data_IF_016282149575
#
_entry.id   IF_016282149575
#
_cell.length_a   1.000
_cell.length_b   1.000
_cell.length_c   1.000
_cell.angle_alpha   90.00
_cell.angle_beta   90.00
_cell.angle_gamma   90.00
#
_symmetry.space_group_name_H-M   'P 1'
#
loop_
_entity.id
_entity.type
_entity.pdbx_description
1 polymer ?
#
# COMPACT_ATOMS: atom_id res chain seq x y z
N UNK A 1 -10.85 22.16 -48.85
CA UNK A 1 -11.58 21.45 -48.08
C UNK A 1 -10.74 20.09 -47.91
N UNK A 2 -9.49 19.90 -47.17
CA UNK A 2 -8.82 18.51 -47.64
C UNK A 2 -8.93 18.13 -46.30
N UNK A 3 -9.74 17.04 -45.78
CA UNK A 3 -9.78 16.11 -44.96
C UNK A 3 -8.57 15.38 -44.73
N UNK A 4 -7.55 15.40 -43.35
CA UNK A 4 -7.12 14.82 -43.22
C UNK A 4 -7.28 13.38 -42.75
N UNK A 5 -7.14 12.09 -43.42
CA UNK A 5 -7.84 10.91 -42.84
C UNK A 5 -6.00 10.63 -41.90
N UNK A 6 -6.20 10.76 -40.71
CA UNK A 6 -5.16 10.44 -39.76
C UNK A 6 -5.44 8.24 -39.93
N UNK A 7 -4.93 7.75 -40.74
CA UNK A 7 -5.07 6.28 -40.53
C UNK A 7 -5.00 5.64 -39.13
N UNK A 8 -6.16 5.40 -38.72
CA UNK A 8 -6.30 4.62 -36.97
C UNK A 8 -5.41 2.99 -38.20
N UNK A 9 -4.47 2.97 -37.16
CA UNK A 9 -3.46 1.81 -37.41
C UNK A 9 -4.13 0.74 -35.62
N UNK A 10 -5.11 -0.20 -36.10
CA UNK A 10 -5.22 -0.82 -34.78
C UNK A 10 -4.06 -2.11 -34.27
N UNK A 11 -3.19 -2.06 -35.13
CA UNK A 11 -1.95 -2.83 -34.53
C UNK A 11 -0.86 -1.60 -33.60
N UNK A 12 -1.19 -0.82 -33.94
CA UNK A 12 -0.12 0.30 -32.95
C UNK A 12 -0.13 0.45 -31.49
N UNK A 13 -1.44 -0.21 -31.13
CA UNK A 13 -1.40 0.06 -29.59
C UNK A 13 -1.70 -1.31 -29.16
N UNK A 14 -0.43 -1.33 -27.92
CA UNK A 14 -0.47 -2.42 -27.18
C UNK A 14 -1.25 -2.13 -25.66
N UNK A 15 -1.95 -2.99 -25.10
CA UNK A 15 -2.03 -2.68 -23.79
C UNK A 15 -0.94 -3.37 -23.08
N UNK A 16 -0.74 -2.82 -21.74
CA UNK A 16 0.60 -3.86 -20.82
C UNK A 16 -0.39 -4.08 -19.50
N UNK A 17 -1.07 -4.76 -19.54
CA UNK A 17 -1.20 -5.38 -18.06
C UNK A 17 -0.52 -5.88 -17.33
N UNK A 18 -0.85 -5.63 -16.15
CA UNK A 18 -0.33 -5.55 -15.05
C UNK A 18 -1.11 -7.23 -14.16
N UNK A 19 -0.51 -8.33 -14.03
CA UNK A 19 -0.94 -9.81 -13.85
C UNK A 19 0.50 -10.50 -13.63
N UNK A 20 0.83 -11.37 -12.68
CA UNK A 20 1.01 -12.55 -12.69
C UNK A 20 0.49 -13.78 -13.32
N UNK A 21 -0.70 -13.96 -13.44
CA UNK A 21 -1.45 -15.20 -13.44
C UNK A 21 -2.00 -14.97 -15.06
N UNK A 22 -1.84 -16.17 -15.91
CA UNK A 22 -1.70 -16.52 -17.22
C UNK A 22 -3.30 -15.87 -17.31
N UNK A 23 -4.14 -17.27 -16.49
CA UNK A 23 -5.29 -17.53 -17.01
C UNK A 23 -6.66 -16.76 -16.67
N UNK A 24 -7.09 -15.95 -16.39
CA UNK A 24 -8.16 -14.95 -15.85
C UNK A 24 -8.77 -14.11 -16.54
N UNK A 25 -7.90 -13.47 -17.99
CA UNK A 25 -8.59 -12.63 -18.94
C UNK A 25 -7.68 -12.40 -20.35
N UNK A 26 -6.56 -13.07 -20.47
CA UNK A 26 -6.18 -13.32 -21.65
C UNK A 26 -6.69 -13.46 -22.80
N UNK A 27 -7.57 -14.83 -22.96
CA UNK A 27 -8.61 -15.12 -23.95
C UNK A 27 -9.54 -14.59 -24.28
N UNK A 28 -10.05 -13.89 -23.57
CA UNK A 28 -11.26 -12.94 -23.43
C UNK A 28 -10.75 -11.40 -24.45
N UNK A 29 -10.29 -11.41 -23.18
CA UNK A 29 -9.23 -9.55 -23.87
C UNK A 29 -8.68 -9.47 -25.50
N UNK A 30 -7.85 -10.73 -25.87
CA UNK A 30 -7.83 -11.06 -27.20
C UNK A 30 -8.65 -11.06 -28.36
N UNK A 31 -9.84 -11.70 -27.92
CA UNK A 31 -10.65 -11.55 -28.86
C UNK A 31 -11.90 -10.63 -29.13
N UNK A 32 -11.87 -9.95 -27.83
CA UNK A 32 -13.30 -8.63 -28.02
C UNK A 32 -12.67 -7.45 -28.48
N UNK A 33 -10.91 -6.91 -28.21
CA UNK A 33 -10.59 -6.20 -28.54
C UNK A 33 -9.83 -5.79 -30.08
N UNK A 34 -9.09 -6.66 -30.10
CA UNK A 34 -8.14 -7.05 -30.88
C UNK A 34 -6.38 -6.19 -30.79
N UNK A 35 -6.08 -5.98 -29.71
CA UNK A 35 -4.86 -5.70 -28.89
C UNK A 35 -3.79 -6.35 -28.31
N UNK A 36 -2.54 -6.58 -28.66
CA UNK A 36 -1.32 -7.38 -28.10
C UNK A 36 -1.29 -7.08 -26.80
N UNK A 37 -1.40 -7.85 -25.88
CA UNK A 37 -1.07 -7.64 -24.04
C UNK A 37 0.43 -8.29 -24.11
N UNK A 38 1.42 -6.87 -24.11
CA UNK A 38 2.35 -7.21 -23.23
C UNK A 38 2.65 -7.39 -21.84
N UNK A 39 3.21 -8.50 -21.23
CA UNK A 39 3.08 -8.70 -19.92
C UNK A 39 4.30 -7.83 -19.51
N UNK A 40 4.16 -7.53 -18.24
CA UNK A 40 4.98 -6.67 -17.40
C UNK A 40 4.97 -7.19 -15.76
N UNK A 41 6.14 -7.03 -15.51
CA UNK A 41 6.74 -7.79 -13.44
C UNK A 41 5.63 -6.75 -12.88
N UNK A 42 4.88 -7.15 -11.83
CA UNK A 42 3.76 -6.21 -11.16
C UNK A 42 5.01 -5.64 -10.05
N UNK A 43 6.08 -5.91 -9.91
CA UNK A 43 7.14 -5.46 -8.48
C UNK A 43 7.53 -4.64 -9.37
N UNK A 44 8.12 -4.79 -10.80
CA UNK A 44 8.94 -4.10 -11.63
C UNK A 44 7.84 -2.88 -11.78
N UNK A 45 6.85 -2.82 -12.54
CA UNK A 45 5.80 -1.80 -12.74
C UNK A 45 5.32 -0.66 -11.56
N UNK A 46 5.17 -1.60 -10.53
CA UNK A 46 5.49 -0.52 -8.96
C UNK A 46 6.12 0.43 -8.67
N UNK A 47 7.61 -0.44 -8.20
CA UNK A 47 8.66 0.24 -8.52
C UNK A 47 8.97 1.54 -9.29
N UNK A 48 8.90 1.20 -10.69
CA UNK A 48 8.82 2.89 -11.84
C UNK A 48 7.70 3.31 -11.56
N UNK A 49 6.44 3.15 -11.40
CA UNK A 49 5.54 3.84 -11.39
C UNK A 49 5.46 4.76 -10.55
N UNK A 50 5.97 4.29 -8.99
CA UNK A 50 6.24 4.65 -7.90
C UNK A 50 7.13 6.26 -8.27
N UNK A 51 8.68 5.88 -8.66
CA UNK A 51 9.67 6.43 -8.62
C UNK A 51 8.77 7.78 -9.72
N UNK A 52 8.17 7.68 -10.65
CA UNK A 52 8.11 8.07 -11.80
C UNK A 52 6.90 9.30 -10.84
N UNK A 53 6.10 8.78 -10.48
CA UNK A 53 4.89 10.08 -9.92
C UNK A 53 5.76 10.74 -8.77
N UNK A 54 6.89 10.55 -7.80
CA UNK A 54 7.49 11.08 -6.87
C UNK A 54 8.00 12.05 -7.95
N UNK A 55 9.32 11.83 -9.30
CA UNK A 55 9.81 12.89 -10.09
C UNK A 55 9.03 13.89 -10.62
N UNK A 56 7.69 13.61 -10.56
CA UNK A 56 6.69 14.54 -10.93
C UNK A 56 5.62 15.04 -10.50
N UNK A 57 5.71 15.17 -8.81
CA UNK A 57 4.78 15.28 -7.96
C UNK A 57 5.60 15.66 -6.70
N UNK A 58 6.02 17.08 -6.21
CA UNK A 58 6.64 17.19 -4.85
C UNK A 58 5.96 16.99 -4.33
N UNK A 59 4.90 16.59 -3.66
CA UNK A 59 3.74 16.82 -2.58
C UNK A 59 3.16 14.88 -2.67
N UNK A 60 4.24 13.84 -3.22
CA UNK A 60 3.76 12.44 -3.23
C UNK A 60 4.27 12.51 -2.04
N UNK A 61 5.19 12.40 -1.62
CA UNK A 61 5.37 11.16 -0.13
C UNK A 61 5.25 11.89 1.17
N UNK A 62 4.72 11.61 1.98
CA UNK A 62 4.57 11.97 3.37
C UNK A 62 4.60 11.12 4.57
N UNK A 63 4.84 11.61 5.64
CA UNK A 63 4.83 10.88 6.82
C UNK A 63 4.22 11.15 8.09
N UNK A 64 3.04 10.25 8.51
CA UNK A 64 2.56 10.96 10.07
C UNK A 64 3.50 11.34 11.12
N UNK A 65 3.44 12.83 11.87
CA UNK A 65 4.02 13.29 13.08
C UNK A 65 3.21 12.86 14.37
N UNK A 66 3.68 12.25 15.35
CA UNK A 66 2.79 11.86 16.42
C UNK A 66 1.66 11.38 16.18
N UNK A 67 1.87 9.85 15.62
CA UNK A 67 0.82 9.19 15.04
C UNK A 67 -0.36 8.66 15.94
N UNK A 68 0.10 8.67 17.49
CA UNK A 68 -0.85 7.86 18.46
C UNK A 68 -0.96 9.15 19.16
N UNK A 69 -0.77 10.95 19.56
CA UNK A 69 -1.11 11.33 20.38
C UNK A 69 -2.08 12.71 18.67
N UNK A 70 -3.71 12.34 19.28
CA UNK A 70 -4.96 13.04 18.29
C UNK A 70 -4.51 14.44 18.39
N UNK A 71 -4.26 15.31 18.91
CA UNK A 71 -4.12 16.66 19.00
C UNK A 71 -2.95 16.99 18.27
N UNK A 72 -1.87 16.37 17.92
CA UNK A 72 -0.74 16.48 17.58
C UNK A 72 0.01 15.53 16.56
N UNK A 73 -1.42 15.12 15.97
CA UNK A 73 -1.42 14.22 15.00
C UNK A 73 -1.69 14.83 13.77
N UNK A 74 -0.29 14.73 12.96
CA UNK A 74 -0.66 15.89 11.40
C UNK A 74 0.34 14.93 10.48
N UNK A 75 -0.02 15.34 9.07
CA UNK A 75 1.15 14.90 7.97
C UNK A 75 1.68 15.50 7.74
N UNK A 76 2.87 15.80 7.16
CA UNK A 76 4.21 15.63 6.45
C UNK A 76 4.89 15.29 5.78
N UNK A 77 4.67 16.21 4.43
CA UNK A 77 5.75 15.85 2.98
C UNK A 77 7.02 15.54 3.75
N UNK A 78 7.67 14.34 3.26
CA UNK A 78 8.95 14.24 3.20
C UNK A 78 9.29 13.90 1.89
N UNK A 79 10.87 14.54 1.98
CA UNK A 79 12.02 15.00 0.65
C UNK A 79 12.31 13.59 0.05
N UNK A 80 11.18 13.05 -1.10
CA UNK A 80 12.36 11.54 -1.94
C UNK A 80 13.20 11.57 -2.76
N UNK A 81 13.48 12.95 -2.80
CA UNK A 81 14.83 13.05 -3.96
C UNK A 81 15.74 12.28 -3.96
N UNK A 82 15.94 11.78 -2.89
CA UNK A 82 17.30 10.70 -2.79
C UNK A 82 16.36 9.33 -2.06
N UNK A 83 15.67 8.54 -2.95
CA UNK A 83 15.25 7.81 -2.75
C UNK A 83 15.70 6.40 -2.34
N UNK A 84 17.22 5.82 -2.77
CA UNK A 84 17.32 4.33 -2.25
C UNK A 84 18.54 4.98 -0.59
N UNK A 85 18.89 3.94 -0.23
CA UNK A 85 18.15 2.36 -0.38
C UNK A 85 16.68 2.62 0.44
N UNK A 86 15.86 1.83 0.26
CA UNK A 86 14.62 1.90 0.70
C UNK A 86 14.06 0.65 0.82
N UNK A 87 12.79 0.63 1.64
CA UNK A 87 12.06 -1.09 1.81
C UNK A 87 10.34 -0.72 1.57
N UNK A 88 9.85 -1.02 0.01
CA UNK A 88 8.48 -1.05 -0.46
C UNK A 88 7.86 -2.07 0.62
N UNK A 89 6.99 -2.06 0.82
CA UNK A 89 5.84 -2.94 1.59
C UNK A 89 4.23 -2.59 0.79
N UNK A 90 4.22 -3.14 0.08
CA UNK A 90 2.90 -3.29 -0.76
C UNK A 90 2.17 -4.27 -0.09
N UNK A 91 0.71 -3.59 0.00
CA UNK A 91 -0.43 -4.29 0.58
C UNK A 91 -1.32 -4.37 0.20
N UNK A 92 -1.54 -5.58 -0.66
CA UNK A 92 -2.35 -6.00 -1.71
C UNK A 92 -3.70 -6.69 -1.13
N UNK A 93 -4.16 -7.90 -1.57
CA UNK A 93 -4.36 -9.30 -1.24
C UNK A 93 -3.55 -10.18 -0.02
N UNK A 94 -2.63 -9.71 -0.28
CA UNK A 94 -1.57 -10.63 0.27
C UNK A 94 -0.67 -9.22 0.58
N UNK A 95 0.59 -9.29 0.96
CA UNK A 95 1.94 -8.60 1.08
C UNK A 95 2.80 -9.01 0.72
N UNK A 96 3.56 -8.35 -0.07
CA UNK A 96 5.03 -8.36 -0.52
C UNK A 96 6.03 -7.25 -0.19
N UNK A 97 7.44 -7.18 0.68
CA UNK A 97 8.07 -6.98 1.13
C UNK A 97 9.66 -6.87 0.00
N UNK A 98 10.17 -5.41 -0.10
CA UNK A 98 11.21 -5.55 -1.27
C UNK A 98 12.27 -4.67 -0.78
N UNK A 99 13.32 -4.81 -0.49
CA UNK A 99 14.19 -3.51 -0.60
C UNK A 99 14.91 -3.14 -2.15
N UNK A 100 14.89 -1.95 -1.55
CA UNK A 100 15.35 -1.28 -3.39
C UNK A 100 16.55 -0.41 -2.62
N UNK A 101 17.78 -0.99 -3.63
CA UNK A 101 19.05 -0.48 -3.55
C UNK A 101 19.56 0.59 -4.91
N UNK A 102 18.54 0.74 -5.92
CA UNK A 102 18.93 1.16 -7.37
C UNK A 102 17.57 0.99 -8.10
N UNK A 103 17.82 1.93 -9.05
CA UNK A 103 16.90 1.86 -10.39
C UNK A 103 16.43 0.22 -11.05
N UNK A 104 17.61 -0.36 -10.93
CA UNK A 104 17.50 -1.96 -11.25
C UNK A 104 17.88 -2.59 -10.61
N UNK A 105 17.59 -2.07 -9.15
CA UNK A 105 18.65 -3.28 -7.82
C UNK A 105 17.83 -3.10 -7.12
N UNK A 106 17.17 -4.13 -6.63
CA UNK A 106 16.07 -4.91 -5.58
C UNK A 106 15.58 -6.30 -5.80
N UNK A 107 15.15 -6.65 -4.70
CA UNK A 107 15.14 -8.13 -4.09
C UNK A 107 13.87 -8.11 -3.62
N UNK A 108 13.02 -9.25 -3.80
CA UNK A 108 12.15 -9.30 -2.66
C UNK A 108 12.63 -10.08 -1.82
N UNK A 109 12.73 -9.91 -0.62
CA UNK A 109 13.29 -9.71 0.78
C UNK A 109 12.12 -10.65 1.60
N UNK A 110 11.20 -10.29 1.73
CA UNK A 110 9.86 -11.07 2.90
C UNK A 110 8.60 -11.20 2.03
N UNK A 111 7.70 -11.25 2.37
CA UNK A 111 5.89 -11.00 2.17
C UNK A 111 5.23 -12.08 3.31
N UNK A 112 3.75 -11.98 3.44
CA UNK A 112 2.63 -12.60 4.18
C UNK A 112 1.82 -12.85 3.06
N UNK A 113 0.90 -13.82 4.01
CA UNK A 113 -0.20 -13.87 3.45
C UNK A 113 -1.58 -13.14 4.17
N UNK A 114 -1.32 -12.55 4.87
CA UNK A 114 -1.86 -11.70 6.12
C UNK A 114 -2.33 -10.00 5.25
N UNK A 115 -2.68 -10.25 4.46
CA UNK A 115 -2.78 -8.44 4.09
C UNK A 115 -4.55 -8.49 4.18
N UNK A 116 -4.61 -7.03 3.36
CA UNK A 116 -6.17 -6.69 2.90
C UNK A 116 -7.37 -7.71 2.49
N UNK A 117 -6.78 -8.85 1.66
CA UNK A 117 -7.59 -9.61 1.44
C UNK A 117 -8.14 -10.71 2.99
N UNK A 118 -7.16 -10.86 3.67
CA UNK A 118 -7.39 -11.49 4.88
C UNK A 118 -8.54 -10.57 6.30
N UNK A 119 -8.10 -9.38 6.00
CA UNK A 119 -8.37 -8.07 6.65
C UNK A 119 -9.89 -8.40 6.08
N UNK A 120 -10.40 -8.01 5.03
CA UNK A 120 -11.69 -7.87 4.60
C UNK A 120 -12.23 -9.66 4.67
N UNK A 121 -11.47 -10.79 4.35
CA UNK A 121 -12.42 -12.18 4.39
C UNK A 121 -12.81 -11.79 6.15
N UNK A 122 -11.58 -12.09 6.78
CA UNK A 122 -12.22 -12.28 8.24
C UNK A 122 -13.65 -11.09 8.48
N UNK A 123 -13.57 -9.44 8.33
CA UNK A 123 -14.32 -8.50 8.40
C UNK A 123 -15.42 -9.74 8.21
N UNK A 124 -16.31 -9.96 7.11
CA UNK A 124 -16.94 -10.25 6.19
C UNK A 124 -17.69 -11.54 6.90
N UNK A 125 -16.92 -12.34 7.31
CA UNK A 125 -17.01 -13.28 8.21
C UNK A 125 -17.66 -13.19 9.98
N UNK A 126 -16.74 -12.58 10.16
CA UNK A 126 -17.19 -11.62 11.77
C UNK A 126 -18.46 -10.67 11.89
N UNK A 127 -18.61 -10.08 10.53
CA UNK A 127 -19.33 -8.69 11.16
C UNK A 127 -20.72 -8.68 10.55
N UNK A 128 -20.45 -9.74 8.92
CA UNK A 128 -21.37 -9.30 7.60
C UNK A 128 -21.19 -8.40 6.60
N UNK A 129 -20.28 -7.73 7.04
CA UNK A 129 -19.93 -6.59 6.33
C UNK A 129 -19.78 -7.12 4.82
N UNK A 130 -19.76 -6.14 3.58
CA UNK A 130 -19.74 -6.74 2.30
C UNK A 130 -19.01 -5.96 1.24
N UNK A 131 -18.61 -5.15 1.52
CA UNK A 131 -17.36 -4.00 1.60
C UNK A 131 -16.03 -3.73 2.27
N UNK A 132 -14.89 -3.36 1.52
CA UNK A 132 -13.80 -3.16 2.14
C UNK A 132 -14.22 -1.61 2.98
N UNK A 133 -15.06 -0.52 1.96
CA UNK A 133 -15.41 0.64 2.49
C UNK A 133 -15.97 0.17 3.76
N UNK A 134 -17.00 -0.46 4.08
CA UNK A 134 -17.96 -0.81 4.96
C UNK A 134 -17.01 -1.40 6.51
N UNK A 135 -16.05 -2.23 5.77
CA UNK A 135 -15.27 -2.31 6.27
C UNK A 135 -14.59 -1.66 7.91
N UNK A 136 -13.95 -0.76 7.26
CA UNK A 136 -13.11 0.25 7.63
C UNK A 136 -14.03 1.28 8.01
N UNK A 137 -15.11 1.70 7.93
CA UNK A 137 -16.46 2.15 8.75
C UNK A 137 -16.79 1.41 10.17
N UNK A 138 -17.19 0.36 9.65
CA UNK A 138 -16.95 -0.82 11.34
C UNK A 138 -15.61 -0.29 12.07
N UNK A 139 -14.60 -0.52 11.93
CA UNK A 139 -13.56 -0.52 12.40
C UNK A 139 -13.27 1.16 12.74
N UNK A 140 -13.58 1.88 12.20
CA UNK A 140 -13.60 3.65 13.19
C UNK A 140 -14.50 3.39 14.31
N UNK A 141 -15.59 2.77 14.63
CA UNK A 141 -16.55 2.98 15.35
C UNK A 141 -16.65 1.96 16.32
N UNK A 142 -15.35 0.85 16.45
CA UNK A 142 -14.81 0.13 16.92
C UNK A 142 -13.85 0.04 18.04
N UNK A 143 -13.95 -0.54 19.28
CA UNK A 143 -12.68 -0.29 20.17
C UNK A 143 -12.23 -2.50 20.21
N UNK A 144 -10.92 -1.94 19.82
CA UNK A 144 -10.28 -3.43 19.61
C UNK A 144 -9.88 -3.83 21.16
N UNK A 145 -9.61 -3.11 22.16
CA UNK A 145 -9.18 -3.53 23.52
C UNK A 145 -10.51 -4.35 24.56
N UNK A 146 -11.63 -4.34 23.72
CA UNK A 146 -12.53 -5.41 23.97
C UNK A 146 -12.67 -6.74 23.52
N UNK A 147 -11.94 -6.88 22.89
CA UNK A 147 -11.54 -7.97 21.78
C UNK A 147 -10.02 -8.97 22.27
N UNK A 148 -8.64 -8.13 22.13
CA UNK A 148 -8.24 -8.37 22.69
C UNK A 148 -7.33 -7.95 23.71
N UNK A 149 -6.46 -9.31 24.11
CA UNK A 149 -6.01 -9.16 25.46
C UNK A 149 -4.47 -8.08 25.33
N UNK A 150 -4.69 -7.23 26.38
CA UNK A 150 -3.46 -6.44 26.53
C UNK A 150 -2.69 -6.94 27.06
N UNK A 151 -1.33 -6.20 27.36
CA UNK A 151 -0.24 -6.99 28.82
C UNK A 151 -0.90 -6.22 30.17
N UNK A 152 -1.62 -5.42 30.16
CA UNK A 152 -1.86 -5.13 31.62
C UNK A 152 -3.40 -6.28 32.13
N UNK A 153 -3.93 -6.72 31.07
CA UNK A 153 -4.86 -7.86 31.79
C UNK A 153 -3.64 -9.06 31.88
N UNK A 154 -2.71 -9.48 31.83
CA UNK A 154 -1.60 -10.12 32.22
C UNK A 154 -0.55 -9.65 33.23
N UNK A 155 -0.35 -8.67 33.12
CA UNK A 155 0.63 -8.77 34.66
C UNK A 155 -0.25 -7.46 35.12
N UNK A 156 -1.19 -6.94 35.05
CA UNK A 156 -1.89 -5.99 36.05
C UNK A 156 -1.52 -4.22 35.60
N UNK A 157 -0.32 -4.59 35.20
CA UNK A 157 0.14 -2.99 34.74
C UNK A 157 0.56 -3.16 33.23
N UNK A 158 2.20 -2.06 33.06
CA UNK A 158 3.34 -2.25 32.48
C UNK A 158 4.22 -3.84 32.71
N UNK A 159 5.06 -4.46 31.95
CA UNK A 159 5.91 -5.20 32.12
C UNK A 159 6.87 -4.59 31.90
N UNK A 160 7.90 -3.98 32.99
CA UNK A 160 8.89 -3.28 33.17
C UNK A 160 10.15 -3.71 32.83
N UNK A 161 10.62 -5.31 32.78
CA UNK A 161 11.59 -5.78 32.54
C UNK A 161 11.95 -5.86 31.29
N UNK A 162 11.01 -5.63 30.40
CA UNK A 162 11.16 -5.62 29.26
C UNK A 162 10.38 -4.04 28.13
N UNK A 163 10.20 -3.49 28.69
CA UNK A 163 9.44 -1.69 28.73
C UNK A 163 8.40 -2.53 27.96
N UNK A 164 7.07 -3.38 27.96
CA UNK A 164 6.37 -3.44 27.46
C UNK A 164 4.98 -2.24 27.75
N UNK A 165 4.50 -1.42 27.56
CA UNK A 165 3.29 -0.65 27.57
C UNK A 165 2.18 -1.67 28.39
N UNK A 166 1.58 -1.57 28.87
CA UNK A 166 -0.28 -1.88 29.51
C UNK A 166 -0.78 -2.28 28.67
N UNK A 167 -1.21 -0.92 27.51
CA UNK A 167 -1.95 -0.92 26.85
C UNK A 167 -1.55 -1.35 25.36
N UNK A 168 -0.30 -2.34 25.47
CA UNK A 168 0.45 -2.88 24.63
C UNK A 168 -1.01 -4.44 24.20
N UNK A 169 -1.00 -4.48 22.72
CA UNK A 169 -1.68 -5.63 22.25
C UNK A 169 -0.46 -6.91 22.62
N UNK A 170 -1.25 -8.38 23.58
CA UNK A 170 0.04 -8.91 24.18
C UNK A 170 -0.64 -10.36 23.35
N UNK A 171 -1.92 -10.10 22.84
CA UNK A 171 -2.93 -11.57 22.26
C UNK A 171 -3.73 -11.03 21.78
N UNK A 172 -3.66 -11.03 20.40
CA UNK A 172 -4.47 -10.34 19.59
C UNK A 172 -6.30 -11.15 19.48
N UNK A 173 -7.58 -10.87 19.68
CA UNK A 173 -8.61 -11.51 19.58
C UNK A 173 -8.38 -12.58 20.68
N UNK A 174 -7.62 -12.50 22.00
CA UNK A 174 -7.13 -12.89 22.86
C UNK A 174 -8.32 -13.08 24.39
N UNK A 175 -8.97 -12.48 24.18
CA UNK A 175 -10.55 -12.28 25.18
C UNK A 175 -11.93 -13.05 24.40
N UNK A 176 -11.21 -13.18 23.45
CA UNK A 176 -12.76 -14.03 22.13
C UNK A 176 -12.83 -15.98 22.97
N UNK A 177 -11.77 -16.12 23.38
CA UNK A 177 -11.65 -17.30 24.53
C UNK A 177 -12.87 -16.96 25.60
N UNK A 178 -13.26 -15.98 25.89
CA UNK A 178 -14.10 -16.23 26.90
C UNK A 178 -15.44 -16.37 26.60
N UNK A 179 -16.43 -16.99 26.91
CA UNK A 179 -18.14 -16.88 26.27
C UNK A 179 -18.58 -15.64 26.53
N UNK A 180 -18.37 -15.52 27.91
CA UNK A 180 -19.38 -14.01 28.44
C UNK A 180 -18.69 -13.18 27.25
N UNK A 181 -17.19 -12.89 27.52
CA UNK A 181 -16.48 -11.22 26.27
C UNK A 181 -17.30 -11.58 24.93
N UNK A 182 -17.60 -13.22 24.65
CA UNK A 182 -17.74 -13.18 23.19
C UNK A 182 -19.24 -12.33 23.30
N UNK A 183 -20.04 -12.38 24.07
CA UNK A 183 -21.59 -12.19 24.02
C UNK A 183 -21.77 -10.44 24.12
N UNK A 184 -21.11 -10.03 24.66
CA UNK A 184 -20.51 -8.46 24.83
C UNK A 184 -19.69 -7.56 23.86
N UNK A 185 -19.44 -8.52 22.98
CA UNK A 185 -18.62 -7.62 21.70
C UNK A 185 -19.48 -7.28 20.96
N UNK A 186 -19.04 -5.66 20.06
CA UNK A 186 -20.12 -5.22 19.25
C UNK A 186 -19.64 -5.91 17.31
N UNK A 187 -19.93 -5.88 16.52
CA UNK A 187 -19.15 -5.94 15.25
C UNK A 187 -18.54 -5.35 15.12
N UNK A 188 -18.36 -3.97 15.55
CA UNK A 188 -17.34 -2.77 15.12
C UNK A 188 -15.97 -3.32 15.82
N UNK A 189 -16.16 -3.46 17.24
CA UNK A 189 -14.65 -4.15 17.82
C UNK A 189 -14.15 -5.09 17.17
N UNK A 190 -14.87 -5.75 17.13
CA UNK A 190 -14.78 -7.13 15.70
C UNK A 190 -13.23 -6.69 14.36
N UNK A 191 -14.37 -5.91 13.68
CA UNK A 191 -13.59 -4.61 12.17
C UNK A 191 -12.41 -4.44 13.22
N UNK A 192 -12.49 -3.33 14.38
CA UNK A 192 -11.61 -2.63 14.81
C UNK A 192 -10.12 -4.13 14.72
N UNK A 193 -9.93 -4.80 15.90
CA UNK A 193 -9.54 -5.85 16.25
C UNK A 193 -8.95 -6.83 15.02
N UNK A 194 -9.90 -7.08 14.01
CA UNK A 194 -9.16 -7.68 12.71
C UNK A 194 -8.44 -6.43 11.85
N UNK A 195 -8.52 -5.50 11.83
CA UNK A 195 -8.04 -3.88 11.42
C UNK A 195 -6.50 -3.88 11.96
N UNK A 196 -6.92 -4.01 13.77
CA UNK A 196 -5.38 -3.77 14.40
C UNK A 196 -4.25 -4.67 14.20
N UNK A 197 -4.78 -5.73 14.30
CA UNK A 197 -4.06 -7.55 14.17
C UNK A 197 -3.38 -7.77 12.94
N UNK A 198 -4.26 -7.37 11.45
CA UNK A 198 -3.47 -7.09 10.00
C UNK A 198 -2.71 -6.11 10.17
N UNK A 199 -2.83 -5.21 10.37
CA UNK A 199 -1.72 -3.89 10.55
C UNK A 199 -0.70 -3.98 11.32
N UNK A 200 -0.81 -4.46 12.38
CA UNK A 200 0.66 -4.47 13.54
C UNK A 200 1.01 -5.58 13.16
N UNK A 201 0.65 -6.75 12.36
CA UNK A 201 1.78 -7.69 12.24
C UNK A 201 2.33 -7.33 10.86
N UNK A 202 1.69 -6.40 10.22
CA UNK A 202 2.59 -6.03 9.05
C UNK A 202 3.52 -4.93 9.22
N UNK A 203 3.69 -4.35 10.23
CA UNK A 203 4.45 -2.94 10.69
C UNK A 203 5.33 -4.04 11.67
N UNK A 204 5.50 -5.28 12.16
CA UNK A 204 6.17 -6.26 12.67
C UNK A 204 7.29 -6.82 11.55
N UNK A 205 6.74 -7.38 10.94
CA UNK A 205 7.35 -7.70 9.60
C UNK A 205 8.06 -6.76 9.13
N UNK A 206 7.93 -5.61 8.40
CA UNK A 206 8.29 -4.87 7.97
C UNK A 206 9.08 -4.02 8.78
N UNK A 207 9.66 -3.91 10.06
CA UNK A 207 10.39 -3.43 11.62
C UNK A 207 11.76 -4.89 10.70
N UNK A 208 10.88 -5.71 11.08
CA UNK A 208 12.03 -6.67 11.27
C UNK A 208 13.09 -6.86 9.46
N UNK A 209 12.40 -6.61 8.79
CA UNK A 209 12.85 -6.80 7.35
C UNK A 209 13.80 -4.98 7.42
N UNK A 210 13.40 -4.31 7.74
CA UNK A 210 14.61 -2.85 7.75
C UNK A 210 15.62 -2.98 8.85
N UNK A 211 15.37 -3.43 9.73
CA UNK A 211 16.47 -3.67 10.75
C UNK A 211 17.37 -4.76 10.29
N UNK A 212 16.81 -5.67 9.35
CA UNK A 212 18.16 -7.20 8.39
C UNK A 212 18.73 -6.08 7.93
N UNK A 213 18.41 -5.52 6.86
CA UNK A 213 18.55 -4.41 5.32
C UNK A 213 19.40 -3.22 5.95
N UNK A 214 19.23 -3.42 6.97
CA UNK A 214 19.79 -1.94 7.58
C UNK A 214 19.40 -0.43 6.88
N UNK A 215 18.09 -0.59 6.70
CA UNK A 215 17.26 0.28 5.61
C UNK A 215 16.12 1.26 6.54
N UNK A 216 16.61 2.52 6.75
CA UNK A 216 15.62 3.43 7.48
C UNK A 216 14.12 3.86 6.58
N UNK A 217 14.31 4.09 5.94
CA UNK A 217 12.98 4.04 4.85
C UNK A 217 12.29 3.03 4.70
N UNK A 218 11.15 3.34 5.27
CA UNK A 218 10.41 2.22 4.62
C UNK A 218 8.76 2.86 4.35
N UNK A 219 8.48 2.64 2.89
CA UNK A 219 7.36 3.15 2.11
C UNK A 219 6.44 1.92 2.12
N UNK A 220 4.81 2.44 2.69
CA UNK A 220 4.01 1.84 2.57
C UNK A 220 3.19 1.87 1.13
N UNK A 221 2.47 0.91 0.44
CA UNK A 221 2.12 1.24 -0.76
C UNK A 221 0.62 0.05 -0.46
N UNK A 222 -0.35 0.24 -1.75
CA UNK A 222 -1.60 -0.68 -2.19
C UNK A 222 -2.71 -0.04 -1.81
N UNK A 223 -3.92 -0.56 -2.02
CA UNK A 223 -5.35 -0.81 -1.83
C UNK A 223 -5.67 -1.06 -0.81
N UNK A 224 -4.95 -1.69 0.51
CA UNK A 224 -5.37 -1.42 2.02
C UNK A 224 -4.94 -0.63 2.46
N UNK A 225 -4.30 0.65 2.39
CA UNK A 225 -4.14 1.80 3.03
C UNK A 225 -5.38 3.04 2.40
N UNK A 226 -6.02 2.59 1.60
CA UNK A 226 -6.97 3.74 0.79
C UNK A 226 -8.15 3.47 2.08
N UNK A 227 -7.83 5.29 1.91
CA UNK A 227 -9.48 5.86 3.50
C UNK A 227 -9.29 5.35 4.20
N UNK A 228 -7.32 4.56 4.82
CA UNK A 228 -7.51 3.81 5.96
C UNK A 228 -6.63 4.75 7.06
N UNK A 229 -6.80 5.78 7.33
CA UNK A 229 -5.86 6.57 8.03
C UNK A 229 -5.75 6.04 9.75
N UNK A 230 -6.24 4.92 9.99
CA UNK A 230 -6.35 4.31 11.07
C UNK A 230 -5.00 3.28 11.11
N UNK A 231 -4.78 2.90 9.69
CA UNK A 231 -3.85 1.37 9.65
C UNK A 231 -2.24 2.11 9.49
N UNK A 232 -2.70 3.47 8.57
CA UNK A 232 -1.31 4.42 8.33
C UNK A 232 -0.79 4.77 9.73
N UNK A 233 -1.63 5.32 10.35
CA UNK A 233 -0.90 6.09 11.82
C UNK A 233 -0.17 4.26 12.74
N UNK A 234 -1.29 3.50 12.87
CA UNK A 234 -0.58 2.43 13.17
C UNK A 234 0.78 1.78 12.80
N UNK A 235 1.05 2.10 11.63
CA UNK A 235 2.08 1.68 10.58
C UNK A 235 3.07 2.58 11.52
N UNK A 236 2.54 4.00 11.38
CA UNK A 236 3.39 5.31 11.88
C UNK A 236 4.22 4.73 13.29
N UNK A 237 3.18 4.91 13.75
CA UNK A 237 3.53 4.38 15.51
C UNK A 237 4.43 3.12 15.63
N UNK A 238 4.08 2.09 14.71
CA UNK A 238 4.96 0.75 14.89
C UNK A 238 6.33 0.96 14.50
N UNK A 239 6.49 1.57 13.23
CA UNK A 239 8.02 1.79 13.24
C UNK A 239 8.56 2.92 14.22
N UNK A 240 8.02 4.18 14.73
CA UNK A 240 8.79 4.90 15.25
C UNK A 240 8.99 4.38 16.88
N UNK A 241 8.17 3.73 17.69
CA UNK A 241 8.20 3.21 18.56
C UNK A 241 8.88 2.42 18.81
N UNK A 242 9.21 1.20 18.09
CA UNK A 242 9.89 -0.43 18.46
C UNK A 242 11.13 -0.10 17.79
N UNK A 243 11.30 0.95 16.73
CA UNK A 243 12.68 1.47 16.60
C UNK A 243 13.62 2.55 16.78
N UNK A 244 12.87 3.18 18.30
CA UNK A 244 13.21 4.28 19.06
C UNK A 244 13.38 5.18 17.74
N UNK A 245 12.60 5.58 16.95
CA UNK A 245 12.39 7.02 15.78
C UNK A 245 13.40 6.77 14.81
N UNK A 246 14.66 4.99 14.74
CA UNK A 246 15.59 5.35 13.88
C UNK A 246 14.55 5.12 12.16
N UNK A 247 13.46 4.17 12.20
CA UNK A 247 12.74 3.97 11.05
C UNK A 247 11.32 5.15 10.68
N UNK A 248 11.35 5.36 9.65
CA UNK A 248 10.43 5.81 9.09
C UNK A 248 9.26 5.18 8.58
N UNK A 249 8.15 5.46 8.79
CA UNK A 249 6.74 4.99 7.82
C UNK A 249 6.86 6.48 6.97
N UNK A 250 6.99 6.06 5.51
CA UNK A 250 6.24 6.95 4.41
C UNK A 250 5.38 6.21 3.59
N UNK A 251 4.79 7.10 3.41
CA UNK A 251 3.17 7.30 2.30
C UNK A 251 3.34 7.77 1.40
N UNK A 252 2.24 7.47 0.15
CA UNK A 252 2.07 7.96 -0.99
C UNK A 252 0.73 8.68 -1.11
N UNK A 253 0.41 9.57 -1.66
CA UNK A 253 -0.88 10.31 -2.07
C UNK A 253 -1.88 9.51 -3.36
N UNK A 254 -1.04 8.78 -4.04
CA UNK A 254 -1.39 8.12 -5.25
C UNK A 254 -1.32 6.53 -4.94
N UNK A 255 -0.99 6.02 -3.84
CA UNK A 255 -0.82 4.57 -2.89
C UNK A 255 -1.92 3.46 -3.88
N UNK A 256 -2.43 3.51 -4.14
CA UNK A 256 -3.52 3.02 -4.97
C UNK A 256 -3.16 2.83 -6.52
N UNK A 257 -2.69 3.91 -7.21
CA UNK A 257 -2.68 4.13 -8.95
C UNK A 257 -1.20 3.54 -8.98
N UNK A 258 -0.17 3.34 -8.41
CA UNK A 258 1.06 2.26 -8.58
C UNK A 258 0.80 1.06 -8.34
N UNK A 259 -0.33 0.82 -7.82
CA UNK A 259 -0.91 -0.68 -7.55
C UNK A 259 -1.68 -0.86 -8.74
N UNK A 260 -2.62 -0.34 -9.07
CA UNK A 260 -4.18 -0.37 -9.70
C UNK A 260 -4.05 -1.21 -11.00
N UNK A 261 -4.70 -2.44 -10.73
CA UNK A 261 -4.99 -3.49 -11.23
C UNK A 261 -6.28 -3.27 -12.66
N UNK A 262 -6.31 -1.85 -12.62
CA UNK A 262 -7.77 -1.19 -13.18
C UNK A 262 -7.14 -0.86 -15.13
N UNK A 263 -7.83 -1.53 -16.00
CA UNK A 263 -7.07 -1.28 -17.10
C UNK A 263 -7.04 -0.05 -17.49
N UNK A 264 -8.13 0.92 -17.00
CA UNK A 264 -8.30 2.70 -17.78
C UNK A 264 -7.38 3.84 -17.34
N UNK A 265 -7.23 3.34 -15.90
CA UNK A 265 -5.99 4.88 -15.35
C UNK A 265 -4.74 4.24 -15.30
N UNK A 266 -4.00 2.84 -14.87
CA UNK A 266 -2.97 2.18 -15.27
C UNK A 266 -2.61 2.15 -16.37
N UNK A 267 -2.97 2.01 -17.58
CA UNK A 267 -3.31 1.95 -18.96
C UNK A 267 -2.95 3.16 -19.19
N UNK A 268 -3.76 4.34 -18.81
CA UNK A 268 -3.09 5.84 -19.77
C UNK A 268 -2.39 6.34 -18.70
N UNK A 269 -1.32 6.29 -17.24
CA UNK A 269 -0.48 6.36 -17.11
C UNK A 269 0.36 5.68 -17.86
N UNK A 270 0.62 4.47 -17.73
CA UNK A 270 1.79 3.52 -18.86
C UNK A 270 1.65 3.74 -20.02
N UNK A 271 0.47 4.26 -20.63
CA UNK A 271 1.17 4.23 -22.16
C UNK A 271 1.52 5.95 -22.76
N UNK A 272 1.30 6.96 -21.03
CA UNK A 272 1.44 7.95 -21.96
C UNK A 272 3.42 7.95 -21.70
N UNK A 273 4.03 7.10 -20.24
CA UNK A 273 5.38 6.43 -20.07
C UNK A 273 6.28 5.86 -20.61
N UNK A 274 4.97 5.15 -21.75
CA UNK A 274 6.08 4.17 -22.62
C UNK A 274 6.29 5.28 -23.78
N UNK A 275 5.58 5.75 -24.52
CA UNK A 275 5.62 6.47 -25.25
C UNK A 275 6.52 7.58 -25.70
N UNK A 276 7.37 7.79 -24.41
CA UNK A 276 8.63 8.37 -24.71
C UNK A 276 8.09 10.27 -25.40
N UNK A 277 7.28 11.00 -25.24
CA UNK A 277 7.38 12.19 -25.53
C UNK A 277 8.41 12.70 -25.79
N UNK A 278 9.62 12.41 -26.10
CA UNK A 278 10.85 13.73 -26.44
C UNK A 278 9.48 15.11 -26.60
N UNK A 279 10.29 15.83 -25.53
CA UNK A 279 10.13 17.29 -26.48
C UNK A 279 10.82 17.53 -27.64
N UNK A 280 10.05 17.64 -28.42
CA UNK A 280 10.59 17.93 -29.86
C UNK A 280 10.91 19.12 -29.90
N UNK A 281 12.79 19.66 -29.71
CA UNK A 281 13.68 20.43 -29.55
C UNK A 281 13.31 21.38 -31.12
N UNK A 282 12.92 22.95 -30.21
CA UNK A 282 12.46 23.85 -31.32
C UNK A 282 13.69 24.33 -32.46
N UNK A 283 13.82 23.88 -33.05
CA UNK A 283 14.99 23.85 -34.51
C UNK A 283 14.93 23.39 -35.82
N UNK A 284 14.00 23.67 -36.68
CA UNK A 284 14.75 23.77 -37.73
C UNK A 284 13.17 24.48 -38.75
N UNK A 285 13.21 25.60 -38.14
CA UNK A 285 12.15 26.95 -39.61
C UNK A 285 13.49 26.97 -40.65
N UNK A 286 13.94 26.15 -41.51
CA UNK A 286 14.59 26.82 -43.14
C UNK A 286 13.78 26.92 -44.02
N UNK A 287 13.60 28.24 -44.61
CA UNK A 287 12.58 29.21 -45.76
C UNK A 287 12.72 27.92 -46.72
N UNK A 288 11.75 27.71 -47.52
CA UNK A 288 12.03 28.09 -48.98
C UNK A 288 10.44 28.78 -49.48
N UNK A 289 10.86 29.97 -49.95
CA UNK A 289 10.60 31.10 -50.62
C UNK A 289 10.59 30.35 -52.15
N UNK A 290 9.50 30.50 -52.75
CA UNK A 290 9.15 30.15 -53.88
C UNK A 290 8.12 29.15 -54.40
#
# INVERSE_FOLDING_TARGET
MAYYKAGWDPNAISLRPVWDSPAKGYPYFSREVNLKLAKCDELDCLIRGMLYIEGNNPCECYYWTHPTEEERCYKRLYDFSNPYPFIIVNIGSGVSVLAVYGPNNYKRISGTSLGGGTFLGLCCLLTGCNSFEEAIELATGGDNTRVDKLVKDIYGGDYDRFDLPGDLVASSFGQMISKEKRSTVSREDLARATLVTITNNIGSIARMCALNEKIEKVVFVGNFLRVNPISMKLLAHAMDYWSKGTLKALFLEHEHVVVSSRPVLAGFLTLALALGVEKSDSTTLKDYHD
#
